data_IF_521151415173
#
_entry.id   IF_521151415173
#
_cell.length_a   1.000
_cell.length_b   1.000
_cell.length_c   1.000
_cell.angle_alpha   90.00
_cell.angle_beta   90.00
_cell.angle_gamma   90.00
#
_symmetry.space_group_name_H-M   'P 1'
#
loop_
_entity.id
_entity.type
_entity.pdbx_description
1 polymer ?
#
# COMPACT_ATOMS: atom_id res chain seq x y z
N UNK A 1 21.32 -11.64 26.16
CA UNK A 1 21.10 -10.26 25.48
C UNK A 1 20.38 -10.46 23.91
N UNK A 2 21.44 -11.07 23.24
CA UNK A 2 21.11 -11.18 21.83
C UNK A 2 19.30 -11.31 21.54
N UNK A 3 18.71 -11.84 22.53
CA UNK A 3 17.46 -12.08 21.34
C UNK A 3 16.60 -11.27 22.44
N UNK A 4 17.20 -10.98 23.87
CA UNK A 4 16.24 -9.76 24.34
C UNK A 4 16.35 -8.44 23.61
N UNK A 5 17.99 -8.22 23.26
CA UNK A 5 18.17 -7.15 22.66
C UNK A 5 17.49 -6.94 21.34
N UNK A 6 17.43 -8.11 20.89
CA UNK A 6 16.94 -8.07 19.25
C UNK A 6 15.55 -7.73 19.40
N UNK A 7 14.76 -8.23 20.37
CA UNK A 7 13.51 -7.87 20.96
C UNK A 7 12.88 -6.57 21.16
N UNK A 8 14.07 -6.10 21.73
CA UNK A 8 13.74 -4.41 22.32
C UNK A 8 14.23 -3.42 21.03
N UNK A 9 15.29 -3.80 20.26
CA UNK A 9 15.34 -3.24 19.04
C UNK A 9 14.42 -3.45 18.07
N UNK A 10 13.86 -4.64 17.94
CA UNK A 10 12.50 -4.65 17.07
C UNK A 10 11.57 -3.88 17.34
N UNK A 11 11.02 -3.55 19.23
CA UNK A 11 10.08 -3.37 19.35
C UNK A 11 10.05 -1.90 18.86
N UNK A 12 11.19 -0.97 19.39
CA UNK A 12 12.05 0.31 19.00
C UNK A 12 11.20 0.59 17.52
N UNK A 13 11.93 -0.02 16.86
CA UNK A 13 11.92 0.47 15.61
C UNK A 13 10.86 0.07 14.83
N UNK A 14 9.58 -0.87 15.39
CA UNK A 14 8.65 -1.27 14.84
C UNK A 14 7.51 -0.14 15.12
N UNK A 15 7.87 0.70 16.16
CA UNK A 15 7.32 1.56 17.17
C UNK A 15 7.90 3.23 16.50
N UNK A 16 9.04 3.40 15.96
CA UNK A 16 9.79 4.36 15.37
C UNK A 16 9.17 4.94 13.98
N UNK A 17 8.76 5.86 14.25
CA UNK A 17 8.31 6.46 12.76
C UNK A 17 9.52 7.08 12.33
N UNK A 18 10.58 7.19 12.60
CA UNK A 18 11.73 8.09 12.01
C UNK A 18 11.93 6.40 10.89
N UNK A 19 12.53 5.45 11.54
CA UNK A 19 13.27 3.91 11.19
C UNK A 19 12.03 4.09 10.03
N UNK A 20 10.73 3.49 10.23
CA UNK A 20 9.95 3.33 9.01
C UNK A 20 10.03 4.47 8.45
N UNK A 21 10.04 5.64 8.43
CA UNK A 21 10.13 6.91 7.48
C UNK A 21 11.18 6.65 6.75
N UNK A 22 12.55 6.05 7.30
CA UNK A 22 13.53 6.28 6.44
C UNK A 22 13.56 5.50 5.26
N UNK A 23 13.19 3.58 6.16
CA UNK A 23 13.18 2.70 5.22
C UNK A 23 12.32 2.82 4.28
N UNK A 24 11.09 3.70 4.36
CA UNK A 24 10.29 3.62 3.23
C UNK A 24 11.04 4.79 2.09
N UNK A 25 11.32 5.80 2.85
CA UNK A 25 11.91 6.61 1.72
C UNK A 25 13.16 6.07 1.33
N UNK A 26 13.97 5.12 1.21
CA UNK A 26 15.23 4.60 1.00
C UNK A 26 14.26 4.04 -0.15
N UNK A 27 13.38 3.08 -0.49
CA UNK A 27 12.97 2.65 -1.78
C UNK A 27 11.92 3.60 -2.64
N UNK A 28 11.53 4.81 -1.75
CA UNK A 28 10.68 5.27 -2.52
C UNK A 28 10.80 7.03 -3.22
N UNK A 29 11.76 7.49 -2.51
CA UNK A 29 12.09 8.69 -2.34
C UNK A 29 12.83 9.08 -3.73
N UNK A 30 12.24 9.92 -5.03
CA UNK A 30 13.27 10.05 -6.53
C UNK A 30 12.36 9.03 -7.13
N UNK A 31 11.26 8.24 -6.93
CA UNK A 31 10.82 7.21 -7.64
C UNK A 31 10.17 8.15 -8.83
N UNK A 32 9.58 7.63 -9.96
CA UNK A 32 8.68 8.49 -10.46
C UNK A 32 7.55 7.47 -10.93
N UNK A 33 6.67 7.93 -10.69
CA UNK A 33 5.33 6.84 -10.82
C UNK A 33 5.45 7.08 -12.60
N UNK A 34 5.40 5.69 -13.21
CA UNK A 34 4.81 5.43 -14.42
C UNK A 34 3.54 5.38 -14.94
N UNK A 35 2.85 4.68 -14.07
CA UNK A 35 1.95 4.17 -15.09
C UNK A 35 0.52 4.17 -13.57
N UNK A 36 -0.65 4.16 -13.59
CA UNK A 36 -1.38 4.15 -12.57
C UNK A 36 -2.93 3.36 -12.92
N UNK A 37 -3.15 2.04 -12.33
CA UNK A 37 -4.42 1.18 -12.84
C UNK A 37 -4.98 0.77 -11.25
N UNK A 38 -6.59 0.51 -11.77
CA UNK A 38 -6.81 -0.50 -10.33
C UNK A 38 -6.19 -2.33 -10.58
N UNK A 39 -6.44 -2.39 -9.57
CA UNK A 39 -6.10 -4.27 -9.55
C UNK A 39 -6.63 -4.79 -10.71
N UNK A 40 -6.93 -6.04 -11.38
CA UNK A 40 -7.54 -6.54 -12.23
C UNK A 40 -8.27 -7.26 -11.10
N UNK A 41 -10.05 -7.90 -11.90
CA UNK A 41 -10.57 -8.83 -11.36
C UNK A 41 -9.88 -10.22 -10.50
N UNK A 42 -8.76 -10.88 -11.39
CA UNK A 42 -8.12 -11.99 -11.13
C UNK A 42 -7.46 -11.34 -10.01
N UNK A 43 -6.34 -10.40 -10.10
CA UNK A 43 -5.55 -9.92 -9.24
C UNK A 43 -6.37 -9.85 -8.06
N UNK A 44 -7.58 -9.00 -7.59
CA UNK A 44 -8.67 -8.71 -6.61
C UNK A 44 -8.74 -10.28 -5.94
N UNK A 45 -9.57 -11.06 -6.30
CA UNK A 45 -9.80 -12.28 -6.39
C UNK A 45 -8.69 -13.34 -5.32
N UNK A 46 -7.95 -12.96 -5.93
CA UNK A 46 -6.25 -14.03 -5.60
C UNK A 46 -5.91 -13.64 -4.29
N UNK A 47 -5.88 -12.15 -3.96
CA UNK A 47 -5.97 -11.64 -2.67
C UNK A 47 -6.97 -11.94 -1.71
N UNK A 48 -8.12 -12.19 -2.00
CA UNK A 48 -9.51 -12.73 -1.44
C UNK A 48 -10.29 -11.49 -0.97
N UNK A 49 -9.69 -10.59 -1.72
CA UNK A 49 -11.05 -9.23 -1.24
C UNK A 49 -12.17 -8.91 -2.55
N UNK A 50 -12.94 -7.75 -1.91
CA UNK A 50 -13.97 -7.77 -2.57
C UNK A 50 -14.10 -6.31 -3.30
N UNK A 51 -13.14 -5.89 -2.77
CA UNK A 51 -12.78 -4.58 -3.96
C UNK A 51 -11.24 -4.59 -4.33
N UNK A 52 -11.29 -3.34 -5.37
CA UNK A 52 -9.90 -3.43 -6.32
C UNK A 52 -9.21 -2.16 -5.53
N UNK A 53 -7.86 -2.46 -5.14
CA UNK A 53 -6.87 -1.16 -4.46
C UNK A 53 -6.33 -0.87 -6.05
N UNK A 54 -5.46 0.78 -5.89
CA UNK A 54 -5.34 1.35 -6.68
C UNK A 54 -3.98 0.89 -7.13
N UNK A 55 -3.58 0.33 -8.27
CA UNK A 55 -2.04 0.20 -8.26
C UNK A 55 -1.09 1.56 -9.20
N UNK A 56 0.03 1.90 -8.26
CA UNK A 56 1.11 3.11 -8.20
C UNK A 56 2.06 2.40 -8.86
N UNK A 57 2.50 2.26 -10.31
CA UNK A 57 3.25 1.54 -10.74
C UNK A 57 4.75 2.43 -10.67
N UNK A 58 6.17 2.54 -10.24
CA UNK A 58 7.19 2.95 -10.02
C UNK A 58 8.08 3.10 -11.28
N UNK A 59 8.93 3.23 -11.65
CA UNK A 59 9.96 3.16 -12.53
C UNK A 59 10.86 2.60 -12.32
N UNK A 60 10.91 1.76 -11.27
CA UNK A 60 11.66 0.21 -10.96
C UNK A 60 11.31 -0.88 -10.62
N UNK A 61 10.10 -0.72 -11.55
CA UNK A 61 9.51 -1.83 -11.42
C UNK A 61 8.53 -2.29 -10.05
N UNK A 62 8.69 -1.36 -8.28
CA UNK A 62 7.67 -1.41 -7.85
C UNK A 62 6.25 -1.18 -7.74
N UNK A 63 5.45 -1.91 -7.29
CA UNK A 63 4.00 -1.28 -7.08
C UNK A 63 3.65 -0.89 -5.89
N UNK A 64 2.99 -0.12 -5.58
CA UNK A 64 2.63 0.04 -4.45
C UNK A 64 0.47 0.17 -4.51
N UNK A 65 0.24 -0.51 -3.45
CA UNK A 65 -1.39 -0.67 -3.56
C UNK A 65 -1.68 -0.71 -2.13
N UNK A 66 -2.81 0.53 -1.92
CA UNK A 66 -2.98 0.40 -0.54
C UNK A 66 -4.15 -0.74 0.20
N UNK A 67 -4.18 -0.72 1.62
CA UNK A 67 -4.53 -1.55 2.33
C UNK A 67 -5.48 -1.16 3.21
N UNK A 68 -6.50 -2.04 3.55
CA UNK A 68 -7.50 -1.46 4.55
C UNK A 68 -6.84 -1.40 5.97
N UNK A 69 -5.67 -2.35 6.18
CA UNK A 69 -4.82 -2.58 7.38
C UNK A 69 -3.84 -3.48 6.85
N UNK A 70 -3.22 -3.27 7.77
CA UNK A 70 -1.01 -3.71 7.45
C UNK A 70 -1.36 -5.71 7.63
N UNK A 71 -2.60 -6.37 7.35
CA UNK A 71 -2.53 -7.52 7.60
C UNK A 71 -2.97 -7.77 6.11
N UNK A 72 -3.75 -7.01 5.31
CA UNK A 72 -3.94 -7.42 3.99
C UNK A 72 -5.60 -8.13 4.16
N UNK A 73 -6.62 -7.10 4.94
CA UNK A 73 -7.62 -8.09 4.87
C UNK A 73 -8.71 -7.37 3.85
N UNK A 74 -8.18 -6.05 2.56
CA UNK A 74 -8.99 -5.77 2.28
C UNK A 74 -8.27 -4.07 1.31
N UNK A 75 -8.93 -4.27 0.28
CA UNK A 75 -8.45 -2.64 -0.49
C UNK A 75 -8.57 -1.74 0.55
N UNK A 76 -7.77 -1.08 0.37
CA UNK A 76 -7.69 0.53 0.92
C UNK A 76 -8.08 1.53 0.13
N UNK A 77 -8.46 2.59 0.76
CA UNK A 77 -8.35 4.02 -0.33
C UNK A 77 -7.18 4.54 0.57
N UNK A 78 -6.81 5.97 -0.24
CA UNK A 78 -5.89 6.57 0.26
C UNK A 78 -6.45 8.01 0.28
N UNK A 79 -6.19 8.92 1.31
CA UNK A 79 -6.49 10.27 1.30
C UNK A 79 -5.04 10.96 0.62
N UNK A 80 -5.31 12.28 -0.13
CA UNK A 80 -4.61 13.12 -0.55
C UNK A 80 -5.13 14.82 0.02
N UNK A 81 -4.22 15.23 -0.19
CA UNK A 81 -4.26 16.83 -0.28
C UNK A 81 -4.40 17.62 -1.59
N UNK A 82 -4.92 16.87 -2.35
CA UNK A 82 -5.28 17.55 -3.73
C UNK A 82 -6.42 17.92 -3.93
N UNK A 83 -6.74 19.24 -4.04
CA UNK A 83 -8.33 19.79 -3.78
C UNK A 83 -9.41 19.07 -4.84
N UNK A 84 -8.99 18.14 -5.64
CA UNK A 84 -10.22 17.94 -6.37
C UNK A 84 -9.85 16.45 -6.54
N UNK A 85 -8.98 16.03 -5.55
CA UNK A 85 -9.37 14.45 -5.72
C UNK A 85 -8.42 14.04 -3.95
N UNK A 86 -9.21 14.00 -2.98
CA UNK A 86 -9.08 14.24 -1.67
C UNK A 86 -8.94 12.94 -1.60
N UNK A 87 -9.57 11.97 -2.12
CA UNK A 87 -9.79 10.82 -1.78
C UNK A 87 -9.65 10.17 -2.83
N UNK A 88 -8.47 8.42 -2.54
CA UNK A 88 -7.99 8.26 -4.12
C UNK A 88 -9.43 6.48 -3.30
N UNK A 89 -10.24 6.08 -4.27
CA UNK A 89 -11.23 5.54 -3.44
C UNK A 89 -10.69 4.10 -4.42
N UNK A 90 -11.23 3.10 -3.33
CA UNK A 90 -11.18 1.64 -4.04
C UNK A 90 -12.40 1.53 -4.92
N UNK A 91 -12.25 0.48 -6.10
CA UNK A 91 -13.17 0.26 -6.94
C UNK A 91 -14.26 -1.17 -6.69
N UNK A 92 -14.89 -1.08 -7.41
CA UNK A 92 -15.77 -2.43 -7.17
C UNK A 92 -15.17 -2.87 -8.23
N UNK A 93 -14.76 -2.73 -8.40
CA UNK A 93 -14.14 -3.80 -9.98
C UNK A 93 -13.96 -5.46 -9.85
N UNK A 94 -13.49 -5.59 -8.38
CA UNK A 94 -13.50 -7.12 -8.15
C UNK A 94 -14.84 -7.74 -7.96
N UNK A 95 -15.89 -6.98 -8.09
CA UNK A 95 -16.93 -7.49 -8.12
C UNK A 95 -17.73 -7.40 -8.93
N UNK A 96 -18.78 -8.49 -9.36
CA UNK A 96 -19.71 -8.99 -11.14
C UNK A 96 -20.12 -7.85 -11.44
N UNK A 97 -20.64 -7.44 -10.60
CA UNK A 97 -21.34 -5.91 -11.00
C UNK A 97 -20.73 -5.15 -11.17
N UNK A 98 -19.75 -5.11 -10.99
CA UNK A 98 -19.01 -4.05 -12.39
C UNK A 98 -19.16 -3.92 -13.65
N UNK A 99 -19.83 -3.21 -14.23
CA UNK A 99 -20.18 -3.73 -15.53
C UNK A 99 -19.40 -2.76 -16.39
#
# INVERSE_FOLDING_TARGET
MAAKKVKEVRAKIECSKDWWSEKIAKHLVGRRIVKIDYMTKEETREFGWFHSAINIHLDNGFILSPMQDDEGNGAGAMCTNIKDLQTIPVWFGGSEREV
#
